data_IF_470972164894
#
_entry.id   IF_470972164894
#
_cell.length_a   1.000
_cell.length_b   1.000
_cell.length_c   1.000
_cell.angle_alpha   90.00
_cell.angle_beta   90.00
_cell.angle_gamma   90.00
#
_symmetry.space_group_name_H-M   'P 1'
#
loop_
_entity.id
_entity.type
_entity.pdbx_description
1 polymer ?
#
# COMPACT_ATOMS: atom_id res chain seq x y z
N UNK A 1 16.67 -4.29 15.84
CA UNK A 1 15.00 -3.84 15.92
C UNK A 1 14.91 -2.77 14.33
N UNK A 2 15.14 -1.65 14.32
CA UNK A 2 15.16 -0.83 13.61
C UNK A 2 14.49 -1.89 12.00
N UNK A 3 15.33 -2.60 11.27
CA UNK A 3 14.99 -3.19 10.11
C UNK A 3 13.25 -3.99 9.90
N UNK A 4 12.67 -3.96 10.87
CA UNK A 4 11.34 -4.95 11.43
C UNK A 4 10.31 -3.45 10.66
N UNK A 5 10.53 -2.08 12.19
CA UNK A 5 9.35 -1.29 11.73
C UNK A 5 10.49 -0.92 10.45
N UNK A 6 11.15 -0.58 9.66
CA UNK A 6 11.10 0.20 8.95
C UNK A 6 10.26 -0.97 7.56
N UNK A 7 10.19 -2.44 7.55
CA UNK A 7 9.65 -3.11 7.30
C UNK A 7 7.96 -2.91 6.91
N UNK A 8 7.44 -2.94 8.40
CA UNK A 8 6.20 -2.60 8.63
C UNK A 8 5.66 -1.08 8.47
N UNK A 9 6.41 -0.14 8.09
CA UNK A 9 5.73 1.06 7.45
C UNK A 9 5.78 1.87 6.45
N UNK A 10 6.54 0.68 5.39
CA UNK A 10 6.62 0.97 3.98
C UNK A 10 5.72 0.49 3.18
N UNK A 11 5.39 -0.49 3.27
CA UNK A 11 4.39 -1.57 2.76
C UNK A 11 3.24 -2.22 3.26
N UNK A 12 2.49 -1.44 4.20
CA UNK A 12 1.11 -1.57 4.60
C UNK A 12 1.25 -3.20 5.10
N UNK A 13 2.15 -3.93 5.63
CA UNK A 13 2.50 -5.82 5.07
C UNK A 13 2.38 -6.12 6.98
N UNK A 14 2.19 -4.76 7.77
CA UNK A 14 2.19 -4.83 9.23
C UNK A 14 1.38 -6.09 9.65
N UNK A 15 0.20 -6.80 9.70
CA UNK A 15 -0.43 -7.51 9.53
C UNK A 15 -0.26 -8.78 9.17
N UNK A 16 0.75 -9.07 8.30
CA UNK A 16 1.34 -10.49 8.05
C UNK A 16 2.58 -10.92 8.36
N UNK A 17 3.74 -9.42 8.29
CA UNK A 17 4.25 -9.33 9.03
C UNK A 17 4.33 -9.91 10.85
N UNK A 18 3.46 -9.50 11.08
CA UNK A 18 3.13 -9.99 12.87
C UNK A 18 3.03 -11.65 12.52
N UNK A 19 2.08 -12.19 11.73
CA UNK A 19 1.67 -13.44 11.94
C UNK A 19 3.05 -14.58 11.57
N UNK A 20 3.64 -13.91 11.02
CA UNK A 20 5.27 -14.55 10.31
C UNK A 20 6.04 -14.39 11.23
N UNK A 21 5.89 -13.31 12.47
CA UNK A 21 7.08 -12.78 13.49
C UNK A 21 6.29 -14.16 14.26
N UNK A 22 4.87 -14.33 14.43
CA UNK A 22 4.36 -15.21 15.48
C UNK A 22 5.26 -16.63 15.26
N UNK A 23 4.73 -16.80 14.26
CA UNK A 23 5.20 -18.28 13.39
C UNK A 23 6.47 -18.68 13.95
N UNK A 24 7.31 -17.24 13.85
CA UNK A 24 9.02 -18.12 13.91
C UNK A 24 9.10 -17.79 14.95
N UNK A 25 8.85 -17.07 15.84
CA UNK A 25 8.84 -17.15 17.89
C UNK A 25 8.12 -18.35 18.29
N UNK A 26 7.56 -19.17 17.75
CA UNK A 26 6.87 -20.54 17.85
C UNK A 26 7.80 -21.53 17.97
N UNK A 27 9.01 -21.14 16.36
CA UNK A 27 10.08 -22.44 16.06
C UNK A 27 10.70 -21.60 17.06
N UNK A 28 11.06 -20.70 17.55
CA UNK A 28 12.08 -20.26 18.31
C UNK A 28 13.54 -19.61 17.10
N UNK A 29 12.81 -19.40 15.93
CA UNK A 29 14.46 -19.00 14.94
C UNK A 29 14.05 -17.83 15.00
N UNK A 30 15.36 -17.10 14.07
CA UNK A 30 15.21 -15.91 13.96
C UNK A 30 14.86 -15.61 12.52
N UNK A 31 14.36 -14.01 12.19
CA UNK A 31 13.71 -13.58 11.19
C UNK A 31 14.72 -13.28 10.20
N UNK A 32 14.90 -13.33 9.48
CA UNK A 32 15.78 -13.12 8.11
C UNK A 32 15.66 -11.89 7.58
N UNK A 33 15.85 -10.76 7.86
CA UNK A 33 15.67 -9.20 7.44
C UNK A 33 15.24 -9.01 5.84
N UNK A 34 16.19 -9.78 5.33
CA UNK A 34 16.70 -9.92 3.77
C UNK A 34 15.72 -10.68 2.95
N UNK A 35 15.16 -11.95 3.79
CA UNK A 35 14.35 -12.76 3.21
C UNK A 35 12.75 -11.61 3.53
N UNK A 36 12.61 -11.96 4.54
CA UNK A 36 11.17 -10.66 4.92
C UNK A 36 11.25 -9.58 3.71
N UNK A 37 12.38 -8.65 3.23
CA UNK A 37 12.09 -7.45 2.59
C UNK A 37 11.77 -7.76 1.18
N UNK A 38 12.56 -8.97 0.92
CA UNK A 38 12.40 -9.40 -0.16
C UNK A 38 10.90 -10.05 -0.81
N UNK A 39 10.47 -10.85 0.32
CA UNK A 39 8.60 -11.47 0.28
C UNK A 39 7.90 -10.44 0.62
N UNK A 40 8.02 -8.88 1.13
CA UNK A 40 7.13 -7.94 1.32
C UNK A 40 7.63 -6.79 0.92
N UNK A 41 8.30 -7.08 -0.40
CA UNK A 41 8.89 -6.03 -1.50
C UNK A 41 7.13 -5.75 -1.98
N UNK A 42 7.27 -4.63 -2.45
CA UNK A 42 5.90 -4.21 -3.18
C UNK A 42 6.22 -4.74 -4.66
N UNK A 43 5.16 -5.66 -4.87
CA UNK A 43 5.16 -5.89 -6.57
C UNK A 43 4.86 -4.81 -7.31
N UNK A 44 6.36 -4.11 -8.15
CA UNK A 44 5.83 -3.66 -8.61
C UNK A 44 4.39 -3.14 -9.35
N UNK A 45 3.48 -2.66 -8.97
CA UNK A 45 2.23 -2.32 -9.45
C UNK A 45 2.35 -1.82 -11.07
N UNK A 46 2.23 -2.40 -11.45
CA UNK A 46 2.34 -1.82 -13.68
C UNK A 46 0.74 -0.74 -13.12
N UNK A 47 0.81 -0.10 -12.49
CA UNK A 47 0.07 0.90 -12.33
C UNK A 47 -0.41 1.99 -13.62
N UNK A 48 -1.19 1.62 -14.83
CA UNK A 48 -0.96 2.40 -15.89
C UNK A 48 -1.44 4.25 -15.10
N UNK A 49 -0.68 4.71 -16.34
CA UNK A 49 -0.68 6.27 -15.55
C UNK A 49 -1.97 6.56 -16.22
N UNK A 50 -2.70 6.65 -15.20
CA UNK A 50 -4.04 7.90 -15.41
C UNK A 50 -4.14 9.31 -15.84
N UNK A 51 -4.16 9.72 -16.90
CA UNK A 51 -4.18 10.77 -17.50
C UNK A 51 -5.62 11.05 -16.81
N UNK A 52 -5.91 12.17 -15.92
CA UNK A 52 -7.17 12.78 -15.67
C UNK A 52 -7.29 14.48 -16.47
N UNK A 53 -7.60 14.42 -17.85
CA UNK A 53 -8.21 15.45 -18.41
C UNK A 53 -9.03 16.35 -17.35
N UNK A 54 -8.42 17.44 -16.88
CA UNK A 54 -9.79 18.19 -16.07
C UNK A 54 -10.36 19.11 -17.26
N UNK A 55 -11.51 18.95 -16.64
CA UNK A 55 -12.71 19.56 -17.84
C UNK A 55 -12.67 21.08 -17.57
N UNK A 56 -13.43 21.94 -17.93
CA UNK A 56 -13.25 23.30 -17.94
C UNK A 56 -14.26 23.51 -16.79
N UNK A 57 -14.08 24.38 -15.88
CA UNK A 57 -14.91 24.60 -14.99
C UNK A 57 -16.58 25.05 -15.32
N UNK A 58 -16.97 25.22 -16.87
CA UNK A 58 -18.06 25.47 -17.21
C UNK A 58 -18.79 24.35 -17.38
N UNK A 59 -18.50 23.39 -17.33
CA UNK A 59 -19.31 22.13 -17.37
C UNK A 59 -19.62 21.56 -15.64
N UNK A 60 -18.98 22.02 -14.82
CA UNK A 60 -19.76 22.03 -13.73
C UNK A 60 -20.95 22.70 -13.17
N UNK A 61 -21.14 23.83 -14.01
CA UNK A 61 -22.37 24.83 -13.87
C UNK A 61 -23.01 24.11 -14.26
N UNK A 62 -23.48 23.12 -15.39
CA UNK A 62 -24.48 22.42 -16.19
C UNK A 62 -25.05 21.12 -14.75
N UNK A 63 -23.98 20.74 -14.39
CA UNK A 63 -24.05 19.72 -13.06
C UNK A 63 -25.19 20.57 -11.97
N UNK A 64 -24.66 21.63 -12.10
CA UNK A 64 -25.48 22.22 -10.72
C UNK A 64 -27.03 22.27 -11.26
N UNK A 65 -27.20 22.73 -12.70
CA UNK A 65 -29.04 22.94 -13.00
C UNK A 65 -29.11 21.47 -13.15
N UNK A 66 -28.79 20.60 -13.65
CA UNK A 66 -29.41 19.62 -13.36
C UNK A 66 -29.79 18.83 -11.91
N UNK A 67 -29.26 19.24 -11.41
CA UNK A 67 -29.37 18.99 -9.25
C UNK A 67 -30.46 19.82 -9.04
N UNK A 68 -31.20 20.97 -9.58
CA UNK A 68 -31.55 21.24 -9.24
C UNK A 68 -32.98 21.32 -10.19
N UNK A 69 -33.53 20.43 -10.92
CA UNK A 69 -34.56 20.04 -11.51
C UNK A 69 -34.73 18.94 -10.97
#
# INVERSE_FOLDING_TARGET
>A
MVGLLELAGHHGVEALLAQRLDALLVVGELPDLKQLRDEFAPREALCPEVVVEMPLIAVYDELLDKAAA
#
